data_IF_378696724200
#
_entry.id   IF_378696724200
#
_cell.length_a   1.000
_cell.length_b   1.000
_cell.length_c   1.000
_cell.angle_alpha   90.00
_cell.angle_beta   90.00
_cell.angle_gamma   90.00
#
_symmetry.space_group_name_H-M   'P 1'
#
loop_
_entity.id
_entity.type
_entity.pdbx_description
1 polymer ?
#
# COMPACT_ATOMS: atom_id res chain seq x y z
N UNK A 1 -24.06 -8.12 5.94
CA UNK A 1 -22.57 -7.70 5.96
C UNK A 1 -21.83 -8.70 4.91
N UNK A 2 -21.47 -8.01 3.74
CA UNK A 2 -20.21 -8.98 3.59
C UNK A 2 -18.93 -8.61 3.45
N UNK A 3 -18.44 -9.54 3.18
CA UNK A 3 -16.58 -10.34 3.67
C UNK A 3 -16.37 -10.16 2.02
N UNK A 4 -15.48 -8.77 1.71
CA UNK A 4 -14.66 -9.19 0.12
C UNK A 4 -12.99 -9.23 0.70
N UNK A 5 -12.58 -9.68 -0.38
CA UNK A 5 -10.70 -9.67 -0.38
C UNK A 5 -10.65 -9.37 -2.04
N UNK A 6 -9.67 -8.19 -1.90
CA UNK A 6 -9.41 -7.90 -3.10
C UNK A 6 -8.13 -7.94 -3.40
N UNK A 7 -7.58 -7.83 -4.58
CA UNK A 7 -6.28 -7.83 -4.92
C UNK A 7 -5.95 -6.29 -5.65
N UNK A 8 -5.09 -5.54 -5.35
CA UNK A 8 -4.45 -4.42 -6.83
C UNK A 8 -3.16 -4.65 -6.76
N UNK A 9 -3.12 -3.83 -7.66
CA UNK A 9 -1.70 -3.40 -7.97
C UNK A 9 -1.45 -2.19 -8.10
N UNK A 10 -0.27 -1.30 -7.85
CA UNK A 10 -0.28 0.22 -8.07
C UNK A 10 0.69 0.88 -9.25
N UNK A 11 0.44 1.71 -10.38
CA UNK A 11 1.58 2.72 -10.69
C UNK A 11 1.10 3.93 -10.57
N UNK A 12 2.65 4.62 -10.24
CA UNK A 12 4.02 3.88 -10.86
C UNK A 12 4.12 3.40 -8.92
N UNK A 13 4.94 2.33 -9.51
CA UNK A 13 5.68 1.94 -7.91
C UNK A 13 5.28 0.34 -7.48
N UNK A 14 4.48 -0.54 -8.92
CA UNK A 14 4.17 -1.27 -8.92
C UNK A 14 4.36 -2.50 -7.63
N UNK A 15 3.25 -1.76 -7.03
CA UNK A 15 2.72 -2.49 -5.18
C UNK A 15 1.78 -3.70 -5.60
N UNK A 16 1.94 -4.60 -5.29
CA UNK A 16 0.79 -5.49 -5.30
C UNK A 16 0.18 -5.61 -3.93
N UNK A 17 -1.01 -5.21 -3.52
CA UNK A 17 -1.46 -5.45 -2.45
C UNK A 17 -2.59 -6.24 -2.08
N UNK A 18 -2.93 -7.10 -1.06
CA UNK A 18 -4.36 -7.47 -0.72
C UNK A 18 -5.22 -6.57 0.40
N UNK A 19 -6.41 -6.92 0.22
CA UNK A 19 -7.01 -5.73 1.04
C UNK A 19 -8.35 -7.10 1.68
N UNK A 20 -8.83 -6.53 2.86
CA UNK A 20 -10.01 -7.36 3.42
C UNK A 20 -11.15 -6.28 3.69
N UNK A 21 -12.16 -6.26 2.67
CA UNK A 21 -13.45 -4.90 3.37
C UNK A 21 -14.29 -5.66 3.92
N UNK A 22 -15.28 -4.89 4.51
CA UNK A 22 -16.45 -5.27 4.93
C UNK A 22 -17.53 -3.91 4.24
N UNK A 23 -18.56 -4.64 3.80
CA UNK A 23 -19.66 -4.27 3.22
C UNK A 23 -21.38 -4.06 3.71
N UNK A 24 -21.50 -3.00 4.09
CA UNK A 24 -23.05 -2.83 4.96
C UNK A 24 -23.56 -2.78 3.47
N UNK A 25 -24.44 -3.84 2.71
CA UNK A 25 -25.05 -3.68 1.72
C UNK A 25 -26.41 -2.95 1.67
N UNK A 26 -26.91 -2.83 3.08
CA UNK A 26 -28.18 -2.02 3.09
C UNK A 26 -28.14 -1.00 3.49
N UNK A 27 -27.34 -0.44 3.73
CA UNK A 27 -26.80 1.00 3.53
C UNK A 27 -25.50 1.07 2.40
N UNK A 28 -25.36 0.94 1.64
CA UNK A 28 -24.37 0.94 0.90
C UNK A 28 -22.76 1.21 1.15
N UNK A 29 -22.58 0.96 2.67
CA UNK A 29 -21.32 1.48 3.44
C UNK A 29 -20.59 0.41 3.38
N UNK A 30 -18.93 0.56 3.16
CA UNK A 30 -17.98 -0.26 2.99
C UNK A 30 -17.03 0.50 4.18
N UNK A 31 -16.18 -0.30 4.80
CA UNK A 31 -15.89 -0.32 6.12
C UNK A 31 -14.36 -0.84 5.73
N UNK A 32 -13.32 -0.30 5.94
CA UNK A 32 -11.54 -0.83 6.11
C UNK A 32 -11.07 -0.37 7.29
N UNK A 33 -10.49 -1.86 7.52
CA UNK A 33 -8.94 -1.32 8.99
C UNK A 33 -8.03 -1.02 7.91
N UNK A 34 -7.60 0.13 8.09
CA UNK A 34 -5.94 -0.18 7.55
C UNK A 34 -4.55 -1.33 8.16
N UNK A 35 -4.68 -1.49 9.05
CA UNK A 35 -4.45 -2.98 8.96
C UNK A 35 -4.86 -4.28 8.45
N UNK A 36 -5.43 -4.63 7.96
CA UNK A 36 -6.50 -5.66 6.89
C UNK A 36 -5.40 -4.93 5.21
N UNK A 37 -4.70 -4.16 5.43
CA UNK A 37 -4.10 -4.24 4.14
C UNK A 37 -2.52 -4.65 4.26
N UNK A 38 -2.42 -5.68 3.53
CA UNK A 38 -0.77 -6.45 3.34
C UNK A 38 -0.66 -6.24 1.81
N UNK A 39 1.07 -5.50 1.48
CA UNK A 39 1.58 -5.69 0.32
C UNK A 39 2.14 -6.74 0.17
N UNK A 40 1.65 -7.64 -0.68
CA UNK A 40 2.05 -9.31 -1.10
C UNK A 40 3.41 -9.17 -1.82
N UNK A 41 4.20 -8.07 -2.52
CA UNK A 41 5.48 -8.10 -3.01
C UNK A 41 6.41 -7.81 -2.18
N UNK A 42 7.52 -8.60 -2.73
CA UNK A 42 8.53 -8.06 -1.56
C UNK A 42 9.18 -6.55 -1.86
N UNK A 43 8.80 -6.27 0.16
CA UNK A 43 9.27 -4.74 -0.10
C UNK A 43 10.69 -4.39 -0.48
N UNK A 44 11.74 -5.11 -0.72
CA UNK A 44 12.83 -4.99 -1.03
C UNK A 44 13.33 -3.69 -0.47
N UNK A 45 14.36 -2.85 -1.41
CA UNK A 45 14.44 -1.15 -0.78
C UNK A 45 13.85 -0.27 -1.15
N UNK A 46 12.85 -0.18 -1.14
CA UNK A 46 11.92 0.01 -1.92
C UNK A 46 11.81 1.59 -0.52
N UNK A 47 11.51 1.18 0.47
CA UNK A 47 10.93 1.95 1.23
C UNK A 47 11.78 3.23 2.14
N UNK A 48 13.48 2.26 1.96
CA UNK A 48 14.21 2.55 2.63
C UNK A 48 14.51 3.77 3.30
N UNK A 49 14.85 4.77 2.31
CA UNK A 49 14.07 6.46 2.67
C UNK A 49 13.37 6.78 3.89
N UNK A 50 12.46 5.74 4.06
CA UNK A 50 11.36 6.88 5.21
C UNK A 50 11.25 5.38 6.60
N UNK A 51 12.70 4.68 6.38
CA UNK A 51 12.82 3.70 7.33
C UNK A 51 12.27 4.42 8.84
N UNK A 52 13.77 5.35 8.84
CA UNK A 52 13.90 6.60 9.95
C UNK A 52 12.74 7.39 10.46
N UNK A 53 12.41 7.91 9.36
CA UNK A 53 11.03 9.11 9.43
C UNK A 53 9.80 8.75 9.54
N UNK A 54 8.99 7.82 9.42
CA UNK A 54 7.63 7.43 9.21
C UNK A 54 7.57 5.58 9.18
N UNK A 55 7.92 4.63 10.18
CA UNK A 55 8.13 3.31 9.79
C UNK A 55 6.32 2.93 9.77
N UNK A 56 5.85 4.09 10.10
CA UNK A 56 4.08 3.37 9.80
C UNK A 56 3.50 2.94 8.19
N UNK A 57 4.31 3.65 7.47
CA UNK A 57 3.28 3.93 6.66
C UNK A 57 4.37 2.79 5.09
N UNK A 58 5.54 2.44 5.72
CA UNK A 58 6.16 1.02 4.97
C UNK A 58 5.49 0.27 4.41
N UNK A 59 4.44 0.04 4.44
CA UNK A 59 3.95 -0.96 3.38
C UNK A 59 3.16 0.20 2.13
N UNK A 60 3.04 0.78 2.21
CA UNK A 60 2.34 1.60 1.02
C UNK A 60 3.10 2.45 0.43
N UNK A 61 4.43 3.41 1.23
CA UNK A 61 5.49 4.32 0.73
C UNK A 61 6.75 3.25 -0.22
N UNK A 62 7.28 3.96 -1.15
CA UNK A 62 8.20 3.76 -2.22
C UNK A 62 8.91 5.41 -1.90
N UNK A 63 10.25 5.10 -2.37
CA UNK A 63 11.60 6.02 -2.44
C UNK A 63 11.43 6.21 -3.97
N UNK A 64 10.85 7.49 -4.43
CA UNK A 64 11.32 7.90 -5.74
C UNK A 64 12.18 7.93 -6.26
N UNK A 65 12.93 7.33 -6.37
CA UNK A 65 14.62 8.02 -6.65
C UNK A 65 14.55 9.01 -7.79
N UNK A 66 13.68 9.94 -8.45
CA UNK A 66 13.85 10.77 -9.74
C UNK A 66 14.81 12.25 -9.32
N UNK A 67 15.17 12.35 -8.43
CA UNK A 67 16.05 13.41 -7.58
C UNK A 67 17.47 12.88 -7.43
N UNK A 68 17.94 11.44 -8.58
CA UNK A 68 19.74 10.95 -7.88
C UNK A 68 19.62 10.83 -9.95
N UNK A 69 19.24 11.68 -10.99
CA UNK A 69 19.68 12.02 -12.02
C UNK A 69 20.22 13.25 -12.43
N UNK A 70 21.08 14.16 -11.47
CA UNK A 70 21.66 15.33 -11.19
C UNK A 70 22.90 14.88 -11.19
N UNK A 71 23.94 15.38 -12.50
CA UNK A 71 25.25 15.62 -12.45
C UNK A 71 26.10 14.61 -12.32
N UNK A 72 26.44 14.17 -13.68
CA UNK A 72 27.83 14.26 -14.45
C UNK A 72 28.69 14.58 -12.95
#
# INVERSE_FOLDING_TARGET
>A
KAIYQVTFFTEPGHGEFEITLEHLVNVDQITLNPKAISRINKYGTDPACILDKNREIRQFCYCNNHSLSKSR
#
